data_IF_289980542149
#
_entry.id   IF_289980542149
#
_cell.length_a   1.000
_cell.length_b   1.000
_cell.length_c   1.000
_cell.angle_alpha   90.00
_cell.angle_beta   90.00
_cell.angle_gamma   90.00
#
_symmetry.space_group_name_H-M   'P 1'
#
loop_
_entity.id
_entity.type
_entity.pdbx_description
1 polymer ?
#
# COMPACT_ATOMS: atom_id res chain seq x y z
N UNK A 1 -20.03 23.04 72.74
CA UNK A 1 -18.58 22.76 72.18
C UNK A 1 -18.70 21.19 71.88
N UNK A 2 -17.86 21.15 70.72
CA UNK A 2 -17.20 19.90 70.32
C UNK A 2 -17.91 18.33 70.32
N UNK A 3 -18.00 17.81 68.63
CA UNK A 3 -17.39 18.44 67.23
C UNK A 3 -18.16 17.67 66.42
N UNK A 4 -17.85 17.72 65.01
CA UNK A 4 -17.66 17.07 63.48
C UNK A 4 -18.05 15.76 63.40
N UNK A 5 -18.56 15.54 62.11
CA UNK A 5 -18.76 14.52 61.06
C UNK A 5 -17.72 13.09 61.05
N UNK A 6 -18.99 12.24 60.83
CA UNK A 6 -18.53 11.66 59.39
C UNK A 6 -19.50 10.82 58.89
N UNK A 7 -19.42 10.67 57.40
CA UNK A 7 -20.80 10.45 56.51
C UNK A 7 -19.76 8.78 55.78
N UNK A 8 -21.10 7.59 56.74
CA UNK A 8 -20.89 6.54 55.30
C UNK A 8 -22.20 6.74 54.90
N UNK A 9 -22.04 6.30 53.35
CA UNK A 9 -23.47 6.39 52.54
C UNK A 9 -22.62 4.96 51.06
N UNK A 10 -22.88 4.09 51.59
CA UNK A 10 -22.44 2.92 50.42
C UNK A 10 -24.20 2.87 49.83
N UNK A 11 -24.75 3.01 48.86
CA UNK A 11 -25.88 2.71 48.24
C UNK A 11 -25.96 2.83 46.74
N UNK A 12 -26.08 1.88 46.03
CA UNK A 12 -26.86 1.96 44.90
C UNK A 12 -26.15 2.79 43.51
N UNK A 13 -25.40 1.43 43.04
CA UNK A 13 -24.86 1.27 41.24
C UNK A 13 -24.79 -0.08 40.26
N UNK A 14 -25.87 -1.02 40.81
CA UNK A 14 -25.98 -1.96 40.24
C UNK A 14 -27.21 -2.09 39.20
N UNK A 15 -27.13 -1.59 37.59
CA UNK A 15 -27.90 -1.47 36.69
C UNK A 15 -26.95 -1.07 35.30
N UNK A 16 -25.98 -2.01 34.57
CA UNK A 16 -26.17 -1.69 33.49
C UNK A 16 -25.29 -3.50 32.69
N UNK A 17 -25.80 -4.31 33.01
CA UNK A 17 -25.56 -5.12 32.17
C UNK A 17 -26.49 -4.99 30.67
N UNK A 18 -24.94 -5.66 29.31
CA UNK A 18 -25.65 -5.97 28.25
C UNK A 18 -25.88 -4.79 27.32
N UNK A 19 -25.12 -4.63 26.72
CA UNK A 19 -24.81 -3.68 25.65
C UNK A 19 -23.11 -3.84 24.60
N UNK A 20 -22.79 -5.16 23.61
CA UNK A 20 -21.31 -5.09 23.60
C UNK A 20 -20.54 -6.39 23.60
N UNK A 21 -21.12 -7.37 22.73
CA UNK A 21 -20.66 -9.17 22.83
C UNK A 21 -19.59 -8.40 21.24
N UNK A 22 -18.55 -7.03 21.58
CA UNK A 22 -17.87 -7.30 20.48
C UNK A 22 -16.86 -7.56 21.54
N UNK A 23 -16.06 -8.62 20.90
CA UNK A 23 -14.96 -9.56 20.24
C UNK A 23 -14.17 -8.75 20.30
N UNK A 24 -13.72 -7.41 20.78
CA UNK A 24 -12.42 -7.04 20.29
C UNK A 24 -11.39 -7.85 20.31
N UNK A 25 -10.34 -8.57 19.50
CA UNK A 25 -9.01 -9.10 19.65
C UNK A 25 -8.25 -8.16 20.49
N UNK A 26 -8.28 -8.70 21.17
CA UNK A 26 -6.98 -8.26 22.36
C UNK A 26 -5.69 -8.98 21.45
N UNK A 27 -5.12 -7.85 20.90
CA UNK A 27 -3.44 -8.04 20.48
C UNK A 27 -2.97 -8.81 21.81
N UNK A 28 -3.08 -10.01 21.56
CA UNK A 28 -1.92 -10.95 22.42
C UNK A 28 -0.43 -10.54 22.24
N UNK A 29 0.35 -10.16 23.28
CA UNK A 29 1.44 -9.75 22.93
C UNK A 29 2.63 -10.75 22.66
N UNK A 30 3.36 -10.28 22.12
CA UNK A 30 4.49 -10.92 21.93
C UNK A 30 5.50 -11.79 22.75
N UNK A 31 5.10 -11.29 24.24
CA UNK A 31 5.46 -12.06 25.35
C UNK A 31 4.53 -12.96 25.67
N UNK A 32 3.31 -12.79 25.64
CA UNK A 32 2.20 -13.78 25.69
C UNK A 32 1.95 -14.99 24.56
N UNK A 33 2.29 -15.21 23.09
CA UNK A 33 2.64 -16.34 22.38
C UNK A 33 3.52 -17.07 22.51
N UNK A 34 4.73 -16.56 23.23
CA UNK A 34 5.90 -17.07 23.95
C UNK A 34 5.41 -18.17 24.72
N UNK A 35 4.52 -17.96 25.76
CA UNK A 35 3.88 -18.85 26.52
C UNK A 35 3.38 -20.28 25.74
N UNK A 36 2.96 -19.87 25.19
CA UNK A 36 2.54 -21.38 24.43
C UNK A 36 2.78 -22.53 24.54
N UNK A 37 2.35 -23.53 25.26
CA UNK A 37 3.40 -24.81 25.22
C UNK A 37 3.89 -25.60 24.10
N UNK A 38 3.33 -25.61 22.90
CA UNK A 38 3.17 -26.10 21.51
C UNK A 38 4.03 -24.97 20.89
N UNK A 39 4.07 -24.04 20.37
CA UNK A 39 5.48 -23.01 20.99
C UNK A 39 6.58 -23.05 21.20
N UNK A 40 7.11 -23.20 22.44
CA UNK A 40 7.80 -23.83 23.78
C UNK A 40 8.22 -25.24 23.58
N UNK A 41 7.83 -25.93 23.32
CA UNK A 41 8.12 -27.35 22.66
C UNK A 41 8.63 -27.28 21.56
N UNK A 42 8.07 -26.13 20.69
CA UNK A 42 9.14 -26.35 18.77
C UNK A 42 10.39 -25.74 19.31
N UNK A 43 10.51 -24.70 20.49
CA UNK A 43 11.88 -23.95 20.24
C UNK A 43 12.57 -24.95 21.15
N UNK A 44 12.39 -26.05 21.82
CA UNK A 44 12.75 -27.18 22.34
C UNK A 44 13.07 -27.91 21.67
N UNK A 45 12.86 -28.37 20.68
CA UNK A 45 12.82 -29.23 20.04
C UNK A 45 14.19 -28.95 19.20
N UNK A 46 14.13 -27.22 18.48
CA UNK A 46 15.20 -26.60 17.76
C UNK A 46 16.57 -26.94 18.63
N UNK A 47 16.50 -27.13 20.06
CA UNK A 47 17.63 -26.61 20.48
C UNK A 47 17.79 -28.05 20.79
N UNK A 48 17.31 -29.67 20.46
CA UNK A 48 17.54 -30.47 20.58
C UNK A 48 17.76 -30.65 18.98
N UNK A 49 18.28 -29.90 18.02
CA UNK A 49 18.44 -30.34 16.20
C UNK A 49 17.06 -30.96 15.80
N UNK A 50 15.89 -31.24 16.54
CA UNK A 50 15.05 -31.93 15.84
C UNK A 50 13.99 -31.02 15.06
N UNK A 51 14.68 -30.61 14.24
CA UNK A 51 13.99 -29.59 13.48
C UNK A 51 12.67 -30.05 13.14
N UNK A 52 12.13 -31.33 12.98
CA UNK A 52 11.36 -31.90 11.91
C UNK A 52 10.06 -31.85 12.90
N UNK A 53 10.28 -32.27 14.28
CA UNK A 53 9.59 -32.29 15.44
C UNK A 53 9.28 -30.81 15.78
N UNK A 54 10.25 -29.77 15.78
CA UNK A 54 10.29 -28.85 16.29
C UNK A 54 9.01 -27.66 15.21
N UNK A 55 8.93 -28.35 13.73
CA UNK A 55 8.16 -27.78 12.98
C UNK A 55 6.71 -28.33 13.10
N UNK A 56 6.40 -29.47 13.13
CA UNK A 56 5.04 -30.20 14.15
C UNK A 56 4.83 -29.26 15.02
N UNK A 57 5.66 -29.17 16.37
CA UNK A 57 5.37 -28.49 17.36
C UNK A 57 4.92 -27.28 17.08
N UNK A 58 5.57 -25.98 16.21
CA UNK A 58 5.19 -24.61 16.11
C UNK A 58 3.71 -25.26 14.82
N UNK A 59 3.38 -26.03 14.21
CA UNK A 59 2.10 -26.12 13.43
C UNK A 59 0.83 -26.28 14.83
N UNK A 60 1.08 -27.12 15.45
CA UNK A 60 0.40 -27.45 16.28
C UNK A 60 0.11 -25.65 17.26
N UNK A 61 0.93 -25.19 17.59
CA UNK A 61 0.82 -23.76 18.29
C UNK A 61 0.20 -22.45 17.14
N UNK A 62 0.32 -22.52 15.76
CA UNK A 62 -0.60 -22.12 14.90
C UNK A 62 -2.04 -22.79 14.73
N UNK A 63 -2.21 -24.45 14.96
CA UNK A 63 -3.56 -24.96 14.87
C UNK A 63 -4.17 -24.04 16.39
N UNK A 64 -3.68 -24.02 17.50
CA UNK A 64 -3.75 -23.03 18.64
C UNK A 64 -4.15 -21.80 18.24
N UNK A 65 -3.10 -20.88 18.03
CA UNK A 65 -3.19 -19.41 17.85
C UNK A 65 -2.85 -19.27 15.97
N UNK A 66 -3.84 -19.12 14.86
CA UNK A 66 -3.61 -18.81 13.51
C UNK A 66 -3.20 -17.55 13.79
N UNK A 67 -2.86 -17.04 14.76
CA UNK A 67 -2.65 -15.24 14.23
C UNK A 67 -1.20 -15.09 15.28
N UNK A 68 -0.28 -16.26 15.60
CA UNK A 68 0.93 -16.12 16.47
C UNK A 68 1.82 -15.60 15.27
N UNK A 69 2.53 -14.32 15.72
CA UNK A 69 3.72 -13.81 14.66
C UNK A 69 4.51 -14.70 14.71
N UNK A 70 5.51 -14.85 16.07
CA UNK A 70 6.32 -15.71 16.81
C UNK A 70 6.28 -17.10 16.23
N UNK A 71 4.97 -17.86 15.87
CA UNK A 71 5.53 -19.12 15.67
C UNK A 71 5.49 -19.20 13.74
N UNK A 72 5.26 -18.34 13.00
CA UNK A 72 5.15 -17.89 11.73
C UNK A 72 6.64 -17.64 11.29
N UNK A 73 6.97 -16.64 12.78
CA UNK A 73 8.55 -16.35 12.22
C UNK A 73 9.97 -17.64 12.44
N UNK A 74 9.50 -18.60 13.68
CA UNK A 74 10.45 -19.91 13.82
C UNK A 74 9.67 -21.21 12.45
N UNK A 75 8.61 -21.19 12.15
CA UNK A 75 8.65 -22.08 11.15
C UNK A 75 9.13 -21.87 9.63
N UNK A 76 9.18 -19.93 9.18
CA UNK A 76 9.98 -19.46 8.26
C UNK A 76 11.68 -19.59 8.06
N UNK A 77 12.03 -19.37 9.73
CA UNK A 77 13.10 -19.80 9.86
C UNK A 77 13.28 -21.10 9.54
N UNK A 78 12.92 -22.07 9.81
CA UNK A 78 13.02 -23.50 9.58
C UNK A 78 13.22 -24.21 8.46
N UNK A 79 11.75 -23.69 7.36
CA UNK A 79 11.54 -24.12 6.03
C UNK A 79 12.84 -23.43 5.20
N UNK A 80 13.29 -22.33 5.47
CA UNK A 80 14.35 -21.30 5.26
C UNK A 80 15.88 -21.98 5.02
N UNK A 81 16.21 -22.30 6.45
CA UNK A 81 17.37 -23.05 7.00
C UNK A 81 17.73 -24.48 6.60
N UNK A 82 16.69 -25.17 7.31
CA UNK A 82 16.54 -26.76 7.66
C UNK A 82 16.29 -27.56 6.52
N UNK A 83 14.75 -27.03 5.43
CA UNK A 83 14.20 -27.81 4.91
C UNK A 83 14.13 -27.33 3.38
N UNK A 84 14.82 -25.96 2.80
CA UNK A 84 15.25 -25.65 1.62
C UNK A 84 14.09 -25.15 1.27
N UNK A 85 12.70 -25.42 1.66
CA UNK A 85 11.24 -24.93 1.47
C UNK A 85 11.18 -23.35 1.40
N UNK A 86 11.83 -23.10 0.25
CA UNK A 86 11.76 -21.12 0.41
C UNK A 86 10.28 -20.60 0.24
N UNK A 87 9.41 -22.01 -0.72
CA UNK A 87 8.16 -21.13 -0.66
C UNK A 87 7.12 -20.97 0.48
N UNK A 88 7.49 -22.23 1.31
CA UNK A 88 6.78 -22.13 2.58
C UNK A 88 7.13 -20.92 3.42
N UNK A 89 8.52 -20.77 3.56
CA UNK A 89 9.35 -20.14 4.15
C UNK A 89 9.09 -18.49 3.53
N UNK A 90 8.56 -17.91 2.33
CA UNK A 90 7.93 -17.09 2.69
C UNK A 90 6.68 -16.77 2.62
N UNK A 91 5.83 -17.59 2.51
CA UNK A 91 4.35 -17.63 3.58
C UNK A 91 4.28 -16.97 4.81
N UNK A 92 5.21 -18.43 5.26
CA UNK A 92 5.17 -17.88 7.08
C UNK A 92 5.72 -16.33 7.52
N UNK A 93 6.83 -15.52 6.44
CA UNK A 93 7.60 -14.64 7.04
C UNK A 93 6.61 -12.93 6.22
N UNK A 94 5.86 -13.73 5.39
CA UNK A 94 5.04 -12.89 4.77
C UNK A 94 3.61 -12.32 5.63
N UNK A 95 3.17 -13.83 6.15
CA UNK A 95 2.19 -13.95 8.08
C UNK A 95 2.61 -13.14 9.04
N UNK A 96 3.85 -13.28 9.13
CA UNK A 96 4.77 -12.97 10.25
C UNK A 96 4.40 -10.96 10.24
N UNK A 97 5.10 -10.50 8.79
CA UNK A 97 4.91 -8.79 8.59
C UNK A 97 3.82 -8.44 8.51
N UNK A 98 2.60 -9.49 8.06
CA UNK A 98 1.30 -8.97 8.43
C UNK A 98 0.79 -9.09 9.80
N UNK A 99 1.06 -9.46 11.00
CA UNK A 99 0.82 -10.02 12.11
C UNK A 99 1.26 -8.73 12.94
N UNK A 100 2.43 -8.57 12.88
CA UNK A 100 3.68 -7.76 13.68
C UNK A 100 4.57 -6.74 12.32
N UNK A 101 4.18 -5.94 11.88
CA UNK A 101 4.68 -4.93 11.00
C UNK A 101 5.43 -4.20 11.55
N UNK A 102 5.91 -3.68 12.63
CA UNK A 102 6.23 -2.91 13.32
C UNK A 102 7.73 -3.59 14.51
N UNK A 103 7.48 -4.90 14.36
CA UNK A 103 8.95 -5.62 14.56
C UNK A 103 10.19 -5.49 14.47
N UNK A 104 11.21 -5.47 15.33
CA UNK A 104 12.87 -5.24 15.36
C UNK A 104 13.27 -6.41 14.10
N UNK A 105 12.55 -7.49 14.68
CA UNK A 105 12.55 -8.96 14.44
C UNK A 105 12.30 -8.73 12.38
N UNK A 106 11.41 -7.72 11.95
CA UNK A 106 11.14 -7.69 10.72
C UNK A 106 11.33 -6.81 9.66
N UNK A 107 12.94 -6.49 10.34
CA UNK A 107 14.18 -5.38 9.43
C UNK A 107 14.95 -6.89 8.84
N UNK A 108 15.13 -7.87 9.15
CA UNK A 108 15.57 -9.52 8.52
C UNK A 108 14.96 -10.14 7.66
N UNK A 109 13.90 -10.07 8.04
CA UNK A 109 12.44 -10.37 7.33
C UNK A 109 12.44 -10.15 5.93
N UNK A 110 12.30 -9.38 5.37
CA UNK A 110 12.46 -8.72 4.21
C UNK A 110 13.75 -8.99 3.34
N UNK A 111 14.99 -9.11 3.52
CA UNK A 111 15.74 -9.88 2.84
C UNK A 111 15.80 -11.10 2.68
N UNK A 112 15.01 -12.02 3.90
CA UNK A 112 15.17 -13.23 3.57
C UNK A 112 14.33 -13.67 2.70
N UNK A 113 13.04 -12.66 2.64
CA UNK A 113 12.02 -13.02 1.40
C UNK A 113 13.05 -12.71 -0.12
N UNK A 114 13.82 -11.98 -0.07
CA UNK A 114 14.04 -11.96 -1.52
C UNK A 114 14.92 -12.70 -1.65
N UNK A 115 16.02 -13.55 -1.01
CA UNK A 115 16.59 -14.53 -1.07
C UNK A 115 15.81 -15.92 -1.64
N UNK A 116 14.71 -15.63 -0.63
CA UNK A 116 13.78 -17.37 -1.10
C UNK A 116 13.22 -17.01 -2.62
N UNK A 117 12.85 -15.90 -2.73
CA UNK A 117 12.36 -15.54 -3.86
C UNK A 117 13.71 -16.20 -5.01
N UNK A 118 15.38 -15.65 -5.14
CA UNK A 118 15.57 -15.93 -5.32
C UNK A 118 16.29 -17.34 -5.65
N UNK A 119 16.05 -18.02 -4.64
CA UNK A 119 16.71 -19.31 -4.89
C UNK A 119 15.33 -19.77 -5.07
N UNK A 120 13.97 -20.00 -4.97
CA UNK A 120 12.87 -20.52 -6.06
C UNK A 120 13.15 -19.71 -7.65
N UNK A 121 13.46 -18.72 -8.24
CA UNK A 121 13.89 -18.37 -9.33
C UNK A 121 14.68 -19.22 -10.24
N UNK A 122 16.05 -19.58 -9.59
CA UNK A 122 16.94 -20.49 -9.82
C UNK A 122 16.06 -22.02 -9.98
N UNK A 123 15.04 -22.46 -9.43
CA UNK A 123 14.77 -23.93 -9.29
C UNK A 123 13.86 -24.00 -10.65
N UNK A 124 13.30 -22.64 -10.79
CA UNK A 124 12.40 -22.55 -11.78
C UNK A 124 12.89 -22.20 -13.48
N UNK A 125 13.98 -21.33 -13.25
CA UNK A 125 14.44 -21.00 -14.51
C UNK A 125 15.17 -22.35 -15.21
N UNK A 126 14.18 -22.45 -16.33
CA UNK A 126 14.52 -23.48 -17.35
C UNK A 126 16.07 -23.75 -18.31
N UNK A 127 16.91 -22.88 -17.55
CA UNK A 127 18.61 -22.44 -18.25
C UNK A 127 18.98 -21.70 -17.02
N UNK A 128 20.32 -21.39 -17.90
CA UNK A 128 20.95 -20.55 -16.99
C UNK A 128 21.00 -18.99 -16.82
N UNK A 129 20.85 -18.46 -15.70
CA UNK A 129 20.89 -17.19 -15.69
C UNK A 129 22.12 -16.92 -16.51
N UNK A 130 21.95 -16.09 -17.52
CA UNK A 130 22.99 -15.25 -18.47
C UNK A 130 23.21 -14.12 -17.82
N UNK A 131 24.42 -13.88 -18.15
CA UNK A 131 24.61 -12.45 -17.59
C UNK A 131 23.93 -11.11 -18.54
N UNK A 132 23.57 -10.91 -19.76
CA UNK A 132 22.36 -10.11 -20.48
C UNK A 132 21.50 -9.87 -19.17
N UNK A 133 20.75 -11.23 -18.91
CA UNK A 133 19.37 -11.06 -18.02
C UNK A 133 19.86 -11.25 -16.45
N UNK A 134 20.90 -11.60 -16.23
CA UNK A 134 21.05 -10.60 -14.59
C UNK A 134 21.91 -8.84 -14.72
N UNK A 135 22.16 -8.56 -15.75
CA UNK A 135 22.32 -6.95 -15.94
C UNK A 135 20.66 -6.27 -16.00
N UNK A 136 20.17 -6.83 -16.74
CA UNK A 136 18.53 -6.61 -17.15
C UNK A 136 17.79 -6.64 -16.00
N UNK A 137 18.03 -7.60 -14.89
CA UNK A 137 16.88 -7.91 -13.73
C UNK A 137 17.56 -6.87 -12.58
N UNK A 138 19.34 -6.80 -12.34
CA UNK A 138 20.02 -5.42 -11.65
C UNK A 138 19.17 -3.82 -11.96
N UNK A 139 19.62 -3.88 -13.53
CA UNK A 139 18.27 -2.23 -13.89
C UNK A 139 17.26 -2.30 -13.67
N UNK A 140 16.53 -3.05 -13.98
CA UNK A 140 14.97 -3.52 -13.33
C UNK A 140 14.91 -3.10 -11.86
N UNK A 141 15.67 -3.84 -10.96
CA UNK A 141 15.82 -3.50 -9.41
C UNK A 141 15.87 -2.52 -9.01
N UNK A 142 17.01 -1.36 -10.17
CA UNK A 142 17.88 -0.20 -9.75
C UNK A 142 16.71 1.26 -10.15
N UNK A 143 15.60 0.60 -11.05
CA UNK A 143 14.52 1.60 -11.60
C UNK A 143 13.87 1.75 -10.93
N UNK A 144 13.43 0.39 -10.52
CA UNK A 144 12.35 0.43 -9.16
C UNK A 144 12.32 0.66 -8.16
N UNK A 145 13.50 0.37 -6.90
CA UNK A 145 13.84 1.17 -6.43
C UNK A 145 13.74 3.01 -6.55
N UNK A 146 14.61 3.34 -7.80
CA UNK A 146 14.39 4.94 -8.13
C UNK A 146 13.35 5.02 -8.36
N UNK A 147 11.85 4.25 -9.08
CA UNK A 147 10.85 5.14 -9.28
C UNK A 147 9.67 4.77 -7.72
N UNK A 148 10.23 4.18 -6.86
CA UNK A 148 9.45 3.88 -5.83
C UNK A 148 10.17 5.12 -4.50
N UNK A 149 11.35 5.66 -4.58
CA UNK A 149 11.69 7.32 -4.33
C UNK A 149 11.07 8.23 -4.97
N UNK A 150 10.86 8.23 -5.89
CA UNK A 150 9.90 9.31 -6.98
C UNK A 150 8.92 9.10 -6.19
N UNK A 151 8.12 8.23 -6.10
CA UNK A 151 6.46 7.82 -5.30
C UNK A 151 6.62 8.35 -4.04
N UNK A 152 7.62 8.15 -3.41
CA UNK A 152 7.27 8.73 -1.87
C UNK A 152 7.77 10.23 -1.98
N UNK A 153 8.76 10.77 -3.12
CA UNK A 153 8.65 11.73 -2.78
C UNK A 153 7.62 12.79 -3.30
N UNK A 154 6.80 12.67 -4.41
CA UNK A 154 6.00 12.85 -5.07
C UNK A 154 4.35 12.52 -3.86
N UNK A 155 4.31 11.95 -3.10
CA UNK A 155 3.40 11.32 -1.81
C UNK A 155 3.78 13.14 -0.63
N UNK A 156 5.25 13.04 -0.40
CA UNK A 156 5.42 14.01 0.34
C UNK A 156 5.04 15.31 -0.04
N UNK A 157 5.28 15.48 -1.19
CA UNK A 157 4.97 17.08 -1.47
C UNK A 157 3.31 17.22 -1.80
N UNK A 158 2.50 16.02 -2.19
CA UNK A 158 1.50 16.05 -2.00
C UNK A 158 0.59 16.70 -1.03
N UNK A 159 1.08 15.89 0.34
CA UNK A 159 1.13 15.95 1.59
C UNK A 159 1.48 17.52 1.75
N UNK A 160 2.57 18.20 1.60
CA UNK A 160 2.59 19.46 1.88
C UNK A 160 1.63 20.54 1.31
N UNK A 161 1.57 20.21 0.11
CA UNK A 161 0.37 20.96 -0.89
C UNK A 161 -1.25 21.25 -0.07
N UNK A 162 -1.22 19.88 0.58
CA UNK A 162 -2.76 20.02 1.28
C UNK A 162 -2.60 20.74 2.72
N UNK A 163 -1.07 20.25 3.43
CA UNK A 163 -0.89 20.98 4.09
C UNK A 163 -1.29 22.77 4.63
N UNK A 164 -0.57 23.21 3.19
CA UNK A 164 -0.44 24.51 3.02
C UNK A 164 -1.93 25.19 2.78
N UNK A 165 -2.61 24.19 1.82
CA UNK A 165 -3.99 24.64 1.21
C UNK A 165 -4.82 24.66 2.80
N UNK A 166 -5.11 23.99 3.73
CA UNK A 166 -5.54 24.05 4.88
C UNK A 166 -4.84 25.00 5.97
N UNK A 167 -4.13 25.08 6.37
CA UNK A 167 -3.25 26.32 6.97
C UNK A 167 -3.70 28.01 6.50
N UNK A 168 -3.94 27.64 4.79
CA UNK A 168 -4.33 28.90 4.18
C UNK A 168 -5.66 29.28 4.26
N UNK A 169 -6.60 28.54 4.25
CA UNK A 169 -7.92 28.34 4.93
C UNK A 169 -8.52 28.78 5.98
N UNK A 170 -7.70 27.73 6.92
CA UNK A 170 -7.33 28.44 8.60
C UNK A 170 -7.40 29.80 8.76
N UNK A 171 -6.26 30.31 8.40
CA UNK A 171 -5.64 31.98 8.77
C UNK A 171 -6.91 32.83 7.93
N UNK A 172 -7.72 32.13 6.41
CA UNK A 172 -8.82 32.73 6.18
C UNK A 172 -9.87 32.91 7.39
N UNK A 173 -10.36 32.23 8.02
CA UNK A 173 -11.37 31.82 9.02
C UNK A 173 -11.04 32.38 10.03
N UNK A 174 -10.01 33.02 10.38
CA UNK A 174 -9.61 33.69 11.89
C UNK A 174 -9.96 35.06 11.97
N UNK A 175 -11.21 35.18 13.00
CA UNK A 175 -12.06 36.41 12.98
C UNK A 175 -11.18 37.89 13.13
N UNK A 176 -10.83 38.86 12.54
CA UNK A 176 -10.40 39.84 12.81
C UNK A 176 -10.73 40.71 14.03
N UNK A 177 -9.75 40.69 15.06
CA UNK A 177 -10.28 41.33 16.44
C UNK A 177 -10.92 42.62 16.11
N UNK A 178 -12.43 42.63 16.47
CA UNK A 178 -13.08 44.22 16.73
C UNK A 178 -14.44 44.54 15.61
N UNK A 179 -14.64 43.76 14.95
CA UNK A 179 -15.67 43.80 14.08
C UNK A 179 -17.02 43.22 14.17
N UNK A 180 -18.09 43.44 15.41
CA UNK A 180 -18.88 42.93 15.64
C UNK A 180 -20.11 42.85 14.30
N UNK A 181 -21.05 41.68 14.55
CA UNK A 181 -21.33 41.26 13.35
C UNK A 181 -23.15 42.22 12.89
N UNK A 182 -23.26 43.25 12.16
CA UNK A 182 -24.37 44.12 11.88
C UNK A 182 -25.24 43.41 10.60
N UNK A 183 -26.34 43.59 11.09
CA UNK A 183 -27.39 42.35 9.84
C UNK A 183 -27.84 43.69 9.29
N UNK A 184 -27.50 43.51 8.19
CA UNK A 184 -28.56 44.23 6.76
C UNK A 184 -27.47 43.87 5.35
N UNK A 185 -28.10 43.45 4.10
CA UNK A 185 -29.75 43.57 4.02
C UNK A 185 -29.47 42.72 2.60
N UNK A 186 -30.62 42.41 1.89
CA UNK A 186 -30.40 41.74 0.44
C UNK A 186 -30.53 42.89 -0.38
N UNK A 187 -29.77 43.27 -1.02
CA UNK A 187 -29.63 44.18 -2.46
C UNK A 187 -28.98 43.26 -3.38
N UNK A 188 -30.64 43.40 -4.45
CA UNK A 188 -30.78 42.43 -5.69
C UNK A 188 -29.37 43.15 -6.40
N UNK A 189 -28.79 42.89 -7.62
CA UNK A 189 -27.83 43.52 -8.62
C UNK A 189 -28.65 42.81 -9.44
N UNK A 190 -28.66 43.97 -10.61
CA UNK A 190 -29.13 42.72 -12.24
C UNK A 190 -27.70 42.39 -12.69
N UNK A 191 -28.27 41.41 -13.85
CA UNK A 191 -27.16 40.91 -14.80
C UNK A 191 -26.64 42.08 -15.83
N UNK A 192 -24.91 42.25 -15.80
CA UNK A 192 -24.30 42.89 -17.17
C UNK A 192 -23.78 41.61 -18.07
N UNK A 193 -24.04 41.73 -19.19
CA UNK A 193 -24.09 41.32 -20.38
C UNK A 193 -22.70 40.35 -20.93
N UNK A 194 -23.05 38.98 -21.24
CA UNK A 194 -21.26 38.51 -21.39
C UNK A 194 -20.58 38.95 -22.92
N UNK A 195 -21.22 40.16 -23.59
CA UNK A 195 -20.91 40.15 -24.53
C UNK A 195 -19.50 40.93 -25.11
N UNK A 196 -18.97 41.06 -24.34
CA UNK A 196 -17.58 42.29 -24.49
C UNK A 196 -16.09 41.50 -23.91
N UNK A 197 -15.10 40.55 -25.06
CA UNK A 197 -14.10 40.81 -24.43
C UNK A 197 -13.16 41.86 -24.03
N UNK A 198 -12.40 42.14 -23.28
CA UNK A 198 -11.05 43.01 -23.43
C UNK A 198 -9.75 42.03 -24.24
N UNK A 199 -9.34 43.19 -25.05
CA UNK A 199 -8.41 42.71 -25.67
C UNK A 199 -6.60 42.80 -25.38
N UNK A 200 -6.09 42.13 -24.81
CA UNK A 200 -4.55 43.11 -24.12
C UNK A 200 -3.79 41.89 -25.33
N UNK A 201 -2.61 42.35 -26.52
CA UNK A 201 -1.40 42.82 -26.47
C UNK A 201 0.02 41.88 -26.39
N UNK A 202 0.03 41.30 -27.60
CA UNK A 202 0.68 40.35 -27.82
C UNK A 202 2.46 40.93 -27.11
N UNK A 203 3.13 39.87 -26.17
CA UNK A 203 4.50 40.05 -26.01
C UNK A 203 5.34 38.57 -26.74
N UNK A 204 6.34 39.12 -27.77
CA UNK A 204 6.32 38.21 -28.12
C UNK A 204 8.11 37.50 -26.80
N UNK A 205 8.01 36.08 -26.81
CA UNK A 205 9.22 35.64 -26.55
C UNK A 205 9.19 34.47 -27.42
N UNK A 206 10.64 34.49 -27.94
CA UNK A 206 10.94 33.62 -28.86
C UNK A 206 11.92 32.49 -27.96
N UNK A 207 11.28 31.09 -28.70
CA UNK A 207 12.36 29.75 -27.31
C UNK A 207 11.67 28.51 -27.98
N UNK A 208 13.16 27.57 -28.85
CA UNK A 208 13.11 26.36 -28.99
C UNK A 208 11.86 25.63 -29.86
N UNK A 209 12.60 25.83 -31.20
CA UNK A 209 11.25 24.75 -31.76
C UNK A 209 12.80 23.26 -31.66
N UNK A 210 12.02 22.69 -31.07
CA UNK A 210 12.13 21.08 -30.68
C UNK A 210 11.95 20.34 -31.90
N UNK A 211 12.66 20.21 -33.30
CA UNK A 211 11.77 19.64 -34.05
C UNK A 211 11.84 17.56 -34.17
N UNK A 212 11.17 17.16 -33.24
CA UNK A 212 11.17 15.67 -33.24
C UNK A 212 10.58 15.56 -34.65
N UNK A 213 10.91 14.62 -35.75
CA UNK A 213 10.41 14.66 -37.30
C UNK A 213 8.66 13.75 -37.04
N UNK A 214 8.03 14.39 -37.88
CA UNK A 214 6.24 13.24 -37.46
C UNK A 214 6.62 11.73 -38.26
N UNK A 215 7.03 11.03 -37.49
CA UNK A 215 6.87 9.40 -37.63
C UNK A 215 5.26 9.45 -38.13
N UNK A 216 4.90 8.21 -39.57
CA UNK A 216 3.46 8.52 -39.88
C UNK A 216 2.92 7.85 -39.31
N UNK A 217 1.08 8.32 -38.93
CA UNK A 217 0.58 7.66 -38.61
C UNK A 217 -0.13 6.43 -38.95
N UNK A 218 0.36 5.28 -38.61
CA UNK A 218 -0.14 3.91 -39.37
C UNK A 218 -1.45 3.76 -38.10
N UNK A 219 -2.02 2.52 -38.89
CA UNK A 219 -3.17 2.62 -38.32
C UNK A 219 -3.82 1.98 -36.78
N UNK A 220 -4.17 2.37 -36.18
CA UNK A 220 -4.43 1.42 -34.92
C UNK A 220 -4.99 0.65 -34.95
N UNK A 221 -4.37 -0.96 -34.10
CA UNK A 221 -5.27 -2.59 -34.13
C UNK A 221 -6.44 -2.41 -33.06
N UNK A 222 -7.65 -2.36 -33.51
CA UNK A 222 -8.40 -2.60 -32.43
C UNK A 222 -8.73 -3.78 -31.56
N UNK A 223 -8.87 -4.08 -30.39
CA UNK A 223 -8.41 -5.16 -29.25
C UNK A 223 -10.05 -4.88 -28.52
N UNK A 224 -10.59 -6.55 -28.53
CA UNK A 224 -11.71 -6.47 -27.40
C UNK A 224 -11.52 -7.50 -26.42
N UNK A 225 -11.58 -6.48 -25.03
CA UNK A 225 -11.37 -7.06 -24.32
C UNK A 225 -12.46 -8.63 -23.23
N UNK A 226 -11.38 -9.65 -23.15
CA UNK A 226 -12.02 -10.74 -22.66
C UNK A 226 -11.96 -10.56 -21.05
N UNK A 227 -12.91 -11.42 -20.38
CA UNK A 227 -12.52 -11.73 -18.92
C UNK A 227 -10.95 -11.39 -18.60
N UNK A 228 -10.98 -11.02 -17.35
CA UNK A 228 -9.97 -10.76 -16.69
C UNK A 228 -8.77 -10.10 -17.27
N UNK A 229 -8.75 -9.80 -18.78
CA UNK A 229 -7.96 -8.78 -19.24
C UNK A 229 -7.32 -7.34 -18.61
N UNK A 230 -6.91 -7.06 -18.33
CA UNK A 230 -6.70 -5.53 -18.04
C UNK A 230 -5.94 -4.53 -18.41
N UNK A 231 -5.71 -3.52 -18.97
CA UNK A 231 -4.90 -2.84 -19.40
C UNK A 231 -3.53 -3.09 -19.80
N UNK A 232 -3.14 -3.18 -18.38
CA UNK A 232 -1.57 -3.38 -18.25
C UNK A 232 -1.17 -4.90 -18.97
N UNK A 233 -2.27 -6.16 -18.74
CA UNK A 233 -1.77 -6.60 -19.98
C UNK A 233 -1.87 -7.03 -21.13
N UNK A 234 -3.37 -6.46 -21.57
CA UNK A 234 -3.66 -6.06 -23.17
C UNK A 234 -1.85 -5.06 -23.79
N UNK A 235 -1.56 -3.42 -22.90
CA UNK A 235 -0.66 -3.50 -23.23
C UNK A 235 0.75 -4.17 -23.26
N UNK A 236 1.00 -4.88 -22.64
CA UNK A 236 2.16 -6.22 -22.56
C UNK A 236 2.16 -6.95 -23.88
N UNK A 237 1.24 -7.55 -24.21
CA UNK A 237 0.06 -8.55 -25.42
C UNK A 237 0.45 -7.80 -26.63
N UNK A 238 0.54 -6.40 -27.04
CA UNK A 238 0.61 -5.32 -27.94
C UNK A 238 2.05 -4.70 -27.73
N UNK A 239 3.07 -5.41 -26.94
CA UNK A 239 4.33 -4.53 -26.48
C UNK A 239 4.07 -2.83 -26.53
N UNK A 240 3.58 -2.40 -26.24
CA UNK A 240 2.99 -0.99 -25.93
C UNK A 240 2.91 -0.68 -24.82
N UNK A 241 3.75 0.76 -24.17
CA UNK A 241 3.40 1.28 -23.16
C UNK A 241 2.21 1.47 -22.43
N UNK A 242 1.58 1.22 -21.38
CA UNK A 242 0.34 1.43 -21.06
C UNK A 242 -0.06 2.94 -20.61
N UNK A 243 0.99 4.01 -20.85
CA UNK A 243 0.71 5.11 -20.86
C UNK A 243 0.04 5.26 -22.72
N UNK A 244 1.12 5.53 -23.54
CA UNK A 244 0.61 5.05 -24.83
C UNK A 244 -1.41 4.59 -25.34
N UNK A 245 -1.26 3.73 -24.78
CA UNK A 245 -2.46 2.56 -24.72
C UNK A 245 -3.58 3.64 -24.02
N UNK A 246 -3.29 4.26 -22.80
CA UNK A 246 -4.32 5.05 -22.45
C UNK A 246 -4.65 6.85 -23.10
N UNK A 247 -3.69 7.37 -23.52
CA UNK A 247 -3.33 7.96 -24.10
C UNK A 247 -4.16 8.04 -25.65
N UNK A 248 -3.75 7.08 -26.73
CA UNK A 248 -5.12 6.48 -27.53
C UNK A 248 -6.44 6.02 -27.19
N UNK A 249 -6.64 5.90 -25.85
CA UNK A 249 -7.97 6.02 -25.07
C UNK A 249 -8.50 7.03 -24.24
N UNK A 250 -8.83 7.99 -24.36
CA UNK A 250 -9.40 8.98 -23.27
C UNK A 250 -11.07 8.53 -23.34
N UNK A 251 -10.65 8.32 -21.85
CA UNK A 251 -12.07 7.94 -21.22
C UNK A 251 -12.27 6.16 -21.11
N UNK A 252 -10.75 5.26 -21.29
CA UNK A 252 -10.88 3.97 -20.84
C UNK A 252 -10.12 4.11 -19.45
N UNK A 253 -11.43 3.91 -18.65
CA UNK A 253 -10.67 3.71 -17.10
C UNK A 253 -10.29 2.59 -16.25
N UNK A 254 -9.07 2.66 -16.24
CA UNK A 254 -8.37 0.65 -16.11
C UNK A 254 -9.25 0.12 -15.04
N UNK A 255 -9.62 1.11 -14.40
CA UNK A 255 -11.04 0.05 -12.76
C UNK A 255 -12.09 -0.39 -13.43
N UNK A 256 -12.26 -0.17 -14.71
CA UNK A 256 -13.80 -0.04 -15.06
C UNK A 256 -13.71 -0.13 -16.65
N UNK A 257 -12.78 -0.89 -16.96
CA UNK A 257 -12.88 -1.87 -18.33
C UNK A 257 -14.06 -3.00 -18.38
N UNK A 258 -14.76 -2.88 -19.57
CA UNK A 258 -16.11 -3.97 -19.32
C UNK A 258 -15.71 -5.18 -20.52
N UNK A 259 -15.62 -5.90 -20.25
CA UNK A 259 -15.68 -7.16 -20.91
C UNK A 259 -16.51 -6.98 -22.46
N UNK A 260 -15.96 -7.40 -23.55
CA UNK A 260 -16.54 -6.98 -24.60
C UNK A 260 -16.08 -5.02 -25.11
N UNK A 261 -15.87 -4.44 -24.41
CA UNK A 261 -15.12 -3.11 -24.77
C UNK A 261 -14.24 -3.31 -25.85
N UNK A 262 -13.83 -2.61 -26.96
CA UNK A 262 -12.99 -2.34 -27.87
C UNK A 262 -12.09 -1.10 -26.81
N UNK A 263 -11.35 -1.68 -27.54
CA UNK A 263 -9.57 -0.78 -27.30
C UNK A 263 -8.65 -0.40 -28.33
N UNK A 264 -8.33 0.52 -28.65
CA UNK A 264 -7.36 1.01 -29.66
C UNK A 264 -6.00 0.81 -29.08
N UNK A 265 -5.60 -0.17 -29.81
CA UNK A 265 -4.00 -0.19 -29.51
C UNK A 265 -3.23 0.81 -30.13
N UNK A 266 -2.11 1.68 -29.95
CA UNK A 266 -1.42 2.30 -31.08
C UNK A 266 -0.18 1.32 -31.33
N UNK A 267 0.81 1.46 -32.74
CA UNK A 267 1.28 1.43 -32.83
C UNK A 267 2.27 1.48 -32.30
N UNK A 268 4.00 1.56 -32.45
CA UNK A 268 4.89 1.91 -32.12
C UNK A 268 6.08 2.91 -33.00
#
# INVERSE_FOLDING_TARGET
MIALFARGRWGVALLLGLLGGGCFPVAESDSDEKKDPHYMKGRELVNRLDFQGAAEAFDKALEANPRSASAHLELGILNMERFANYAAAIYHFEKFLMLDPNSPQGQNIRPRIITCKEELAKTVLLGPVTQPLQKEMERLTADNIRLSQQVEMLQNQLAQYAAAATNAARARSTPLPGIAPTKSGAAKVAPSDPRRPPELLAGSVSGGANTNPPRPAVAGRRHTVKSGETPAAIARKYGVSLNALLKANPGLEPRRMKIGQTVNVPSQ
#
